data_IF_249412346165
#
_entry.id   IF_249412346165
#
_cell.length_a   1.000
_cell.length_b   1.000
_cell.length_c   1.000
_cell.angle_alpha   90.00
_cell.angle_beta   90.00
_cell.angle_gamma   90.00
#
_symmetry.space_group_name_H-M   'P 1'
#
loop_
_entity.id
_entity.type
_entity.pdbx_description
1 polymer ?
#
# COMPACT_ATOMS: atom_id res chain seq x y z
N UNK A 1 64.53 -24.76 7.44
CA UNK A 1 63.30 -25.27 6.15
C UNK A 1 62.24 -25.05 6.29
N UNK A 2 61.86 -24.57 4.95
CA UNK A 2 60.08 -24.80 4.96
C UNK A 2 58.80 -24.61 6.08
N UNK A 3 58.38 -23.59 6.11
CA UNK A 3 57.33 -23.18 4.79
C UNK A 3 56.28 -23.92 5.07
N UNK A 4 55.04 -22.95 4.72
CA UNK A 4 53.59 -23.51 4.42
C UNK A 4 52.89 -23.78 5.34
N UNK A 5 51.17 -23.70 5.69
CA UNK A 5 50.41 -22.91 4.94
C UNK A 5 49.70 -22.30 5.86
N UNK A 6 48.93 -21.25 5.81
CA UNK A 6 47.51 -20.56 6.17
C UNK A 6 46.97 -21.14 5.65
N UNK A 7 45.33 -21.71 6.39
CA UNK A 7 44.36 -21.99 5.63
C UNK A 7 43.29 -21.15 5.75
N UNK A 8 43.43 -19.95 5.41
CA UNK A 8 42.00 -19.04 4.84
C UNK A 8 40.98 -20.08 4.25
N UNK A 9 39.69 -20.50 5.47
CA UNK A 9 38.78 -20.93 4.81
C UNK A 9 37.70 -19.95 4.99
N UNK A 10 37.25 -18.89 4.14
CA UNK A 10 36.55 -18.17 4.25
C UNK A 10 35.07 -19.01 4.29
N UNK A 11 34.26 -19.16 4.94
CA UNK A 11 33.38 -19.44 4.39
C UNK A 11 32.08 -18.34 4.48
N UNK A 12 31.35 -18.89 3.16
CA UNK A 12 31.17 -17.61 2.49
C UNK A 12 29.54 -17.41 3.32
N UNK A 13 29.40 -16.13 3.36
CA UNK A 13 27.85 -15.56 3.69
C UNK A 13 27.10 -15.72 2.35
N UNK A 14 26.83 -17.09 2.08
CA UNK A 14 25.29 -17.44 1.20
C UNK A 14 25.18 -18.57 1.61
N UNK A 15 23.44 -18.25 1.92
CA UNK A 15 22.66 -19.09 2.28
C UNK A 15 21.37 -18.19 2.79
N UNK A 16 21.08 -17.35 2.37
CA UNK A 16 19.59 -16.56 2.49
C UNK A 16 18.68 -17.30 1.74
N UNK A 17 18.29 -18.51 2.32
CA UNK A 17 17.58 -19.68 2.13
C UNK A 17 17.22 -20.35 3.60
N UNK A 18 16.49 -20.08 4.45
CA UNK A 18 15.39 -21.07 5.22
C UNK A 18 14.43 -22.04 4.55
N UNK A 19 14.80 -22.16 3.78
CA UNK A 19 13.80 -23.57 3.85
C UNK A 19 12.38 -23.47 4.20
N UNK A 20 11.29 -23.31 3.76
CA UNK A 20 9.91 -23.23 3.41
C UNK A 20 9.86 -24.12 4.65
N UNK A 21 9.09 -23.17 6.21
CA UNK A 21 8.11 -23.90 6.59
C UNK A 21 6.86 -24.17 6.31
N UNK A 22 6.73 -25.59 6.38
CA UNK A 22 5.46 -26.36 5.52
C UNK A 22 4.08 -25.67 5.48
N UNK A 23 3.96 -24.64 6.53
CA UNK A 23 2.41 -24.01 7.35
C UNK A 23 2.08 -22.55 6.74
N UNK A 24 3.10 -22.45 5.36
CA UNK A 24 2.85 -21.09 4.65
C UNK A 24 2.55 -21.52 3.82
N UNK A 25 1.29 -20.00 3.36
CA UNK A 25 0.72 -20.13 2.36
C UNK A 25 1.72 -19.61 1.23
N UNK A 26 1.69 -19.84 -0.10
CA UNK A 26 2.17 -18.94 -1.52
C UNK A 26 2.06 -17.85 -1.42
N UNK A 27 2.65 -16.71 -1.76
CA UNK A 27 1.80 -15.44 -2.11
C UNK A 27 2.88 -15.07 -3.47
N UNK A 28 1.86 -15.13 -4.28
CA UNK A 28 2.12 -14.39 -5.63
C UNK A 28 1.48 -12.71 -5.40
N UNK A 29 2.46 -11.96 -6.12
CA UNK A 29 1.96 -10.97 -6.68
C UNK A 29 1.33 -10.72 -8.22
N UNK A 30 0.51 -9.95 -8.55
CA UNK A 30 0.20 -9.47 -9.54
C UNK A 30 0.60 -8.38 -10.08
N UNK A 31 0.59 -7.97 -11.69
CA UNK A 31 0.85 -7.26 -12.26
C UNK A 31 0.33 -5.74 -11.75
N UNK A 32 -0.89 -6.17 -11.84
CA UNK A 32 -2.23 -4.94 -11.35
C UNK A 32 -1.23 -4.53 -10.14
N UNK A 33 -1.22 -5.35 -8.99
CA UNK A 33 -0.91 -5.05 -7.64
C UNK A 33 0.53 -4.28 -7.85
N UNK A 34 1.59 -4.76 -8.33
CA UNK A 34 3.08 -3.86 -9.05
C UNK A 34 2.57 -2.81 -9.06
N UNK A 35 1.85 -2.35 -10.35
CA UNK A 35 1.43 -1.40 -10.69
C UNK A 35 0.78 -0.34 -10.11
N UNK A 36 0.05 -0.48 -9.03
CA UNK A 36 -0.32 0.18 -7.97
C UNK A 36 0.63 0.63 -6.69
N UNK A 37 1.19 -0.37 -6.76
CA UNK A 37 2.62 0.04 -5.78
C UNK A 37 3.30 1.02 -6.03
N UNK A 38 3.70 1.15 -7.73
CA UNK A 38 4.30 2.10 -8.19
C UNK A 38 3.49 3.89 -8.44
N UNK A 39 2.34 3.43 -8.52
CA UNK A 39 1.65 4.72 -8.67
C UNK A 39 1.48 5.20 -7.17
N UNK A 40 1.53 4.43 -6.19
CA UNK A 40 1.52 5.20 -4.48
C UNK A 40 2.84 5.99 -4.37
N UNK A 41 4.02 5.08 -4.87
CA UNK A 41 5.26 5.11 -4.44
C UNK A 41 5.62 6.62 -5.22
N UNK A 42 4.93 7.28 -6.37
CA UNK A 42 4.79 8.30 -7.03
C UNK A 42 4.13 9.31 -5.65
N UNK A 43 2.98 8.75 -5.91
CA UNK A 43 2.57 9.94 -5.19
C UNK A 43 3.20 10.50 -4.09
N UNK A 44 3.72 9.59 -3.27
CA UNK A 44 4.11 10.05 -2.04
C UNK A 44 5.53 10.55 -2.26
N UNK A 45 6.69 10.62 -3.49
CA UNK A 45 7.34 10.76 -3.83
C UNK A 45 7.18 13.21 -4.21
N UNK A 46 5.95 12.65 -5.06
CA UNK A 46 5.26 14.12 -5.44
C UNK A 46 4.69 14.68 -4.07
N UNK A 47 4.20 13.84 -3.44
CA UNK A 47 4.07 14.60 -2.09
C UNK A 47 5.22 14.99 -0.93
N UNK A 48 6.19 14.69 -1.34
CA UNK A 48 7.40 15.13 -0.02
C UNK A 48 7.74 13.92 0.98
N UNK A 49 7.17 12.77 0.84
CA UNK A 49 6.78 11.99 1.75
C UNK A 49 7.40 10.51 1.12
N UNK A 50 8.40 10.37 0.50
CA UNK A 50 9.34 8.78 -0.07
C UNK A 50 9.37 8.44 0.94
N UNK A 51 9.84 8.85 2.45
CA UNK A 51 10.19 8.04 3.95
C UNK A 51 8.77 6.85 4.26
N UNK A 52 7.69 7.46 3.89
CA UNK A 52 6.80 7.01 4.44
C UNK A 52 6.26 5.63 3.32
N UNK A 53 6.67 5.67 2.40
CA UNK A 53 6.63 4.41 0.85
C UNK A 53 7.20 4.08 1.79
N UNK A 54 8.84 3.78 2.11
CA UNK A 54 9.89 2.89 2.19
C UNK A 54 9.32 2.00 3.46
N UNK A 55 8.57 2.86 4.25
CA UNK A 55 8.20 2.33 5.98
C UNK A 55 6.51 1.09 5.45
N UNK A 56 5.99 1.67 4.55
CA UNK A 56 5.06 1.26 4.10
C UNK A 56 5.50 -0.33 3.34
N UNK A 57 6.64 -0.10 2.58
CA UNK A 57 7.13 -2.00 1.98
C UNK A 57 7.59 -2.39 2.94
N UNK A 58 8.85 -1.91 3.97
CA UNK A 58 9.31 -2.71 5.14
C UNK A 58 8.03 -3.30 6.18
N UNK A 59 7.07 -2.47 6.42
CA UNK A 59 5.88 -2.97 6.88
C UNK A 59 5.18 -4.44 6.28
N UNK A 60 5.10 -4.20 4.98
CA UNK A 60 4.64 -5.38 4.30
C UNK A 60 5.34 -6.47 4.50
N UNK A 61 6.70 -6.05 4.55
CA UNK A 61 7.45 -7.25 4.26
C UNK A 61 7.84 -7.73 5.57
N UNK A 62 7.52 -6.75 6.73
CA UNK A 62 8.11 -7.46 8.04
C UNK A 62 7.01 -8.40 8.96
N UNK A 63 5.73 -7.86 8.20
CA UNK A 63 4.34 -7.80 9.35
C UNK A 63 3.27 -8.35 8.33
N UNK A 64 2.88 -8.14 7.30
CA UNK A 64 1.75 -8.45 6.85
C UNK A 64 1.97 -9.31 5.77
N UNK A 65 2.93 -9.56 5.27
CA UNK A 65 3.46 -10.87 4.45
C UNK A 65 3.51 -12.12 5.47
N UNK A 66 4.14 -12.04 6.68
CA UNK A 66 4.69 -13.54 7.09
C UNK A 66 3.26 -13.21 8.13
N UNK A 67 2.49 -12.53 8.65
CA UNK A 67 1.20 -12.52 9.07
C UNK A 67 0.05 -13.80 7.86
N UNK A 68 -0.20 -13.09 6.85
CA UNK A 68 -0.72 -13.41 5.64
C UNK A 68 -0.59 -15.00 5.62
N UNK A 69 0.93 -15.35 5.46
CA UNK A 69 1.61 -16.75 5.10
C UNK A 69 0.55 -17.94 6.14
N UNK A 70 0.63 -17.13 7.26
CA UNK A 70 0.73 -18.01 8.78
C UNK A 70 -0.46 -18.47 8.76
N UNK A 71 -1.72 -16.79 8.79
CA UNK A 71 -3.07 -16.83 8.25
C UNK A 71 -3.93 -16.05 7.04
N UNK A 72 -3.67 -16.93 6.45
CA UNK A 72 -4.15 -16.46 5.33
C UNK A 72 -6.04 -15.89 5.48
N UNK A 73 -6.65 -16.48 6.57
CA UNK A 73 -7.88 -16.54 6.54
C UNK A 73 -8.46 -15.19 7.74
N UNK A 74 -7.45 -14.41 7.74
CA UNK A 74 -7.06 -13.17 8.82
C UNK A 74 -8.07 -11.71 8.57
N UNK A 75 -7.62 -11.47 7.07
CA UNK A 75 -8.56 -10.74 6.30
C UNK A 75 -10.34 -10.92 6.47
N UNK A 76 -10.87 -9.62 6.19
CA UNK A 76 -12.55 -9.61 5.87
C UNK A 76 -12.50 -10.53 4.63
N UNK A 77 -13.68 -10.95 4.74
CA UNK A 77 -14.08 -12.08 3.53
C UNK A 77 -15.20 -11.22 2.37
N UNK A 78 -14.83 -10.89 1.50
CA UNK A 78 -15.71 -9.68 0.44
C UNK A 78 -16.34 -10.59 -0.46
N UNK A 79 -16.08 -11.71 -0.67
CA UNK A 79 -16.41 -12.76 -1.50
C UNK A 79 -17.60 -12.39 -2.00
N UNK A 80 -18.81 -11.89 -1.68
CA UNK A 80 -20.04 -11.69 -1.38
C UNK A 80 -20.54 -10.34 -1.78
N UNK A 81 -19.39 -9.39 -1.27
CA UNK A 81 -19.67 -7.63 -1.19
C UNK A 81 -18.22 -7.37 -1.38
N UNK A 82 -17.83 -6.77 -2.62
CA UNK A 82 -16.49 -6.36 -2.79
C UNK A 82 -16.48 -5.03 -2.35
N UNK A 83 -15.64 -4.32 -2.05
CA UNK A 83 -15.82 -2.48 -1.79
C UNK A 83 -15.94 -1.97 -2.76
N UNK A 84 -16.17 -0.81 -3.01
CA UNK A 84 -16.58 0.15 -4.46
C UNK A 84 -14.93 0.54 -4.28
N UNK A 85 -14.11 0.63 -3.45
CA UNK A 85 -12.42 1.30 -3.55
C UNK A 85 -12.42 0.14 -4.32
N UNK A 86 -12.27 -1.20 -4.63
CA UNK A 86 -11.93 -1.87 -5.45
C UNK A 86 -12.59 -2.78 -6.32
N UNK A 87 -13.36 -2.00 -6.81
CA UNK A 87 -14.85 -2.01 -7.98
C UNK A 87 -13.66 -2.47 -9.38
N UNK A 88 -12.39 -0.67 -9.40
CA UNK A 88 -11.48 -0.53 -10.34
C UNK A 88 -10.53 -1.67 -10.66
N UNK A 89 -10.30 -2.32 -9.70
CA UNK A 89 -9.18 -3.30 -10.06
C UNK A 89 -10.03 -4.92 -10.68
N UNK A 90 -11.25 -5.01 -9.99
CA UNK A 90 -11.65 -6.05 -10.65
C UNK A 90 -12.79 -5.27 -11.61
N UNK A 91 -12.66 -4.92 -12.59
CA UNK A 91 -12.80 -4.62 -14.20
C UNK A 91 -11.90 -4.64 -14.82
N UNK A 92 -10.70 -4.86 -14.53
CA UNK A 92 -9.73 -5.05 -15.62
C UNK A 92 -9.70 -6.80 -16.05
N UNK A 93 -9.74 -6.95 -17.26
CA UNK A 93 -10.33 -7.66 -18.40
C UNK A 93 -9.39 -9.54 -16.99
N UNK A 94 -8.10 -9.33 -17.37
CA UNK A 94 -7.40 -10.37 -16.75
C UNK A 94 -7.58 -10.98 -15.18
N UNK A 95 -7.98 -9.57 -14.82
CA UNK A 95 -8.09 -9.77 -13.41
C UNK A 95 -9.58 -10.87 -12.72
N UNK A 96 -10.37 -10.12 -13.86
CA UNK A 96 -11.78 -11.06 -13.81
C UNK A 96 -11.65 -12.09 -13.94
N UNK A 97 -10.56 -12.82 -15.03
CA UNK A 97 -11.05 -14.26 -15.34
C UNK A 97 -9.80 -14.83 -14.43
N UNK A 98 -8.94 -14.39 -13.85
CA UNK A 98 -8.36 -14.92 -12.75
C UNK A 98 -9.25 -14.93 -11.83
N UNK A 99 -9.81 -14.28 -11.09
CA UNK A 99 -11.31 -14.05 -10.40
C UNK A 99 -11.86 -15.49 -10.42
N UNK A 100 -12.81 -15.08 -11.87
CA UNK A 100 -13.67 -16.32 -11.59
C UNK A 100 -13.18 -17.62 -11.54
N UNK A 101 -12.02 -18.19 -12.52
CA UNK A 101 -11.51 -19.42 -12.12
C UNK A 101 -11.19 -19.60 -10.77
N UNK A 102 -10.75 -18.67 -10.06
CA UNK A 102 -9.69 -18.76 -8.61
C UNK A 102 -11.59 -19.41 -7.96
N UNK A 103 -12.38 -18.44 -8.13
CA UNK A 103 -14.02 -18.89 -7.21
C UNK A 103 -14.53 -19.87 -7.31
N UNK A 104 -14.47 -20.54 -9.24
CA UNK A 104 -14.52 -22.03 -9.39
C UNK A 104 -13.99 -23.27 -9.29
N UNK A 105 -12.25 -22.75 -8.82
CA UNK A 105 -11.70 -23.42 -7.47
C UNK A 105 -11.90 -23.22 -5.93
N UNK A 106 -12.76 -22.88 -5.71
CA UNK A 106 -13.49 -22.38 -4.17
C UNK A 106 -12.54 -21.34 -3.86
N UNK A 107 -11.67 -20.40 -4.22
CA UNK A 107 -11.32 -19.65 -4.05
C UNK A 107 -12.04 -18.04 -3.35
N UNK A 108 -11.36 -17.88 -2.51
CA UNK A 108 -12.12 -16.80 -1.62
C UNK A 108 -11.43 -15.21 -1.98
N UNK A 109 -12.32 -14.02 -1.88
CA UNK A 109 -11.42 -13.01 -1.94
C UNK A 109 -11.78 -12.38 -0.32
N UNK A 110 -10.71 -12.21 0.33
CA UNK A 110 -10.57 -11.21 1.33
C UNK A 110 -9.76 -10.02 1.50
N UNK A 111 -10.19 -8.90 2.53
CA UNK A 111 -9.82 -7.61 2.44
C UNK A 111 -8.82 -7.80 4.09
N UNK A 112 -7.52 -7.51 3.68
CA UNK A 112 -6.83 -6.85 4.53
C UNK A 112 -6.28 -5.48 5.22
N UNK A 113 -6.99 -5.35 6.70
CA UNK A 113 -6.50 -3.42 6.45
C UNK A 113 -5.32 -3.55 7.37
N UNK A 114 -4.02 -2.64 7.50
CA UNK A 114 -2.97 -2.87 8.16
C UNK A 114 -2.48 -1.19 7.62
N UNK A 115 -2.21 -0.74 9.16
CA UNK A 115 -2.32 0.41 8.87
C UNK A 115 -1.93 1.12 10.42
N UNK A 116 -0.95 2.14 10.55
CA UNK A 116 -0.75 3.45 11.49
C UNK A 116 -0.40 4.26 11.52
N UNK A 117 -0.23 5.35 12.25
CA UNK A 117 -0.17 6.59 12.04
C UNK A 117 1.53 6.32 12.36
N UNK A 118 2.75 7.15 11.39
CA UNK A 118 1.97 8.17 10.38
C UNK A 118 2.07 7.75 8.85
N UNK A 119 2.53 6.19 8.93
CA UNK A 119 2.29 5.59 7.49
C UNK A 119 0.96 6.01 7.23
N UNK A 120 0.04 5.64 7.38
CA UNK A 120 -1.42 5.59 6.99
C UNK A 120 -2.14 4.47 7.08
N UNK A 121 -3.39 4.41 7.01
CA UNK A 121 -4.38 3.02 6.75
C UNK A 121 -4.30 2.76 5.21
N UNK A 122 -4.22 1.33 4.99
CA UNK A 122 -4.16 0.74 3.89
C UNK A 122 -5.43 -0.46 4.03
N UNK A 123 -5.74 -0.72 2.55
CA UNK A 123 -6.18 -2.17 2.29
C UNK A 123 -6.12 -2.97 1.35
N UNK A 124 -5.35 -3.92 1.54
CA UNK A 124 -4.66 -5.19 0.87
C UNK A 124 -5.86 -5.83 0.51
N UNK A 125 -6.23 -5.86 -0.73
CA UNK A 125 -7.39 -7.40 -1.50
C UNK A 125 -6.19 -8.14 -1.86
N UNK A 126 -6.71 -9.58 -1.57
CA UNK A 126 -5.78 -10.51 -1.73
C UNK A 126 -7.01 -11.60 -2.09
N UNK A 127 -6.46 -12.64 -2.69
CA UNK A 127 -7.51 -13.78 -3.23
C UNK A 127 -6.62 -14.99 -2.64
N UNK A 128 -7.46 -15.80 -1.45
CA UNK A 128 -6.56 -16.82 -1.70
C UNK A 128 -7.78 -17.89 -2.44
N UNK A 129 -6.51 -18.94 -3.05
CA UNK A 129 -6.93 -20.32 -3.82
C UNK A 129 -5.76 -21.38 -3.21
N UNK A 130 -6.91 -22.62 -2.79
CA UNK A 130 -6.39 -23.61 -2.26
C UNK A 130 -5.47 -23.32 -0.84
N UNK A 131 -4.22 -23.13 -1.55
CA UNK A 131 -3.15 -22.82 0.05
C UNK A 131 -1.98 -21.26 -0.82
N UNK A 132 -2.76 -20.63 -1.96
CA UNK A 132 -1.56 -19.75 -3.10
C UNK A 132 -2.56 -18.37 -2.17
N UNK A 133 -2.02 -17.24 -1.97
CA UNK A 133 -2.88 -15.36 -1.44
C UNK A 133 -1.99 -15.24 -3.19
N UNK A 134 -2.78 -14.69 -3.23
CA UNK A 134 -2.56 -13.61 -4.76
C UNK A 134 -3.06 -12.18 -4.41
N UNK A 135 -1.95 -12.02 -4.21
CA UNK A 135 -1.84 -9.82 -4.16
C UNK A 135 -2.32 -9.40 -5.29
N UNK A 136 -4.00 -8.57 -5.01
CA UNK A 136 -4.87 -8.47 -6.17
C UNK A 136 -4.50 -6.51 -6.36
N UNK A 137 -4.59 -5.93 -5.57
CA UNK A 137 -4.58 -4.40 -5.31
C UNK A 137 -4.26 -3.83 -4.01
N UNK A 138 -3.59 -3.12 -3.81
CA UNK A 138 -3.70 -1.91 -2.60
C UNK A 138 -3.76 -0.93 -2.43
N UNK A 139 -5.01 -0.41 -1.44
CA UNK A 139 -5.34 1.07 -1.58
C UNK A 139 -5.06 1.69 -0.17
N UNK A 140 -4.93 3.20 -0.32
CA UNK A 140 -5.15 3.57 1.01
C UNK A 140 -6.08 3.76 1.59
N UNK A 141 -6.87 3.16 2.60
CA UNK A 141 -8.31 3.43 3.43
C UNK A 141 -7.87 4.60 4.08
N UNK A 142 -6.81 4.88 4.57
CA UNK A 142 -6.69 6.23 5.56
C UNK A 142 -7.42 7.59 4.98
N UNK A 143 -8.30 8.45 5.83
CA UNK A 143 -8.26 9.61 5.49
C UNK A 143 -7.08 10.77 5.40
N UNK A 144 -6.35 10.53 4.49
CA UNK A 144 -5.61 11.41 4.02
C UNK A 144 -6.21 12.75 2.62
N UNK A 145 -7.55 12.78 3.29
CA UNK A 145 -7.88 14.24 2.97
C UNK A 145 -6.38 14.67 3.53
N UNK A 146 -5.48 15.06 2.56
CA UNK A 146 -4.69 16.42 2.44
C UNK A 146 -5.61 17.21 1.66
N UNK A 147 -6.17 17.73 2.65
CA UNK A 147 -7.28 19.13 2.24
C UNK A 147 -5.86 19.77 2.43
N UNK A 148 -5.37 20.13 1.20
CA UNK A 148 -4.28 21.21 0.44
C UNK A 148 -5.81 22.12 0.29
N UNK A 149 -6.61 22.64 1.24
CA UNK A 149 -7.30 24.02 0.86
C UNK A 149 -6.09 24.60 1.19
N UNK A 150 -5.19 24.92 0.41
CA UNK A 150 -4.69 26.04 -0.25
C UNK A 150 -5.16 26.58 -0.96
N UNK A 151 -4.94 28.18 -0.64
CA UNK A 151 -5.65 29.41 -1.87
C UNK A 151 -6.94 29.39 -1.24
N UNK A 152 -8.08 30.22 -0.54
CA UNK A 152 -8.51 31.33 -0.84
C UNK A 152 -7.87 32.32 -0.19
N UNK A 153 -6.83 33.00 -1.25
CA UNK A 153 -6.29 34.47 -1.22
C UNK A 153 -8.09 35.21 -1.21
N UNK A 154 -8.08 36.16 -0.67
CA UNK A 154 -9.27 36.93 -0.94
C UNK A 154 -8.53 38.59 -1.26
N UNK A 155 -8.40 38.24 -2.57
CA UNK A 155 -7.89 39.36 -3.30
C UNK A 155 -9.27 39.71 -3.64
N UNK A 156 -9.12 41.17 -2.93
CA UNK A 156 -10.04 42.26 -3.07
C UNK A 156 -9.14 43.43 -2.62
N UNK A 157 -8.49 43.81 -3.59
CA UNK A 157 -8.07 44.93 -4.07
C UNK A 157 -9.03 46.30 -4.20
N UNK A 158 -9.33 47.43 -3.59
CA UNK A 158 -9.49 48.59 -4.39
C UNK A 158 -10.60 48.97 -3.74
N UNK A 159 -10.78 49.72 -2.86
CA UNK A 159 -11.11 51.46 -3.33
C UNK A 159 -11.08 52.13 -1.50
N UNK A 160 -10.58 52.93 -1.56
CA UNK A 160 -10.26 54.02 -1.85
C UNK A 160 -11.56 54.75 -1.68
N UNK A 161 -12.07 55.66 -0.33
CA UNK A 161 -12.71 56.56 0.00
C UNK A 161 -12.65 57.26 1.21
N UNK A 162 -11.48 58.01 1.62
CA UNK A 162 -11.75 58.64 2.30
C UNK A 162 -12.83 59.90 2.27
N UNK A 163 -14.11 60.36 2.45
CA UNK A 163 -14.45 61.84 2.87
C UNK A 163 -14.07 62.22 4.46
N UNK A 164 -12.88 63.33 4.04
CA UNK A 164 -12.55 64.21 4.58
C UNK A 164 -14.49 65.06 5.56
N UNK A 165 -13.68 65.15 6.91
CA UNK A 165 -14.67 66.03 7.69
C UNK A 165 -14.98 67.28 7.20
N UNK A 166 -16.17 67.73 7.13
CA UNK A 166 -16.06 68.90 8.35
C UNK A 166 -17.38 69.15 9.58
N UNK A 167 -17.31 68.35 10.48
CA UNK A 167 -18.38 69.15 11.23
C UNK A 167 -18.23 70.93 11.45
N UNK A 168 -18.81 71.40 11.84
CA UNK A 168 -19.33 72.95 12.11
C UNK A 168 -20.40 73.18 12.36
N UNK A 169 -20.48 73.32 13.67
CA UNK A 169 -21.50 74.02 14.16
C UNK A 169 -21.24 75.50 13.92
N UNK A 170 -22.64 76.18 14.22
CA UNK A 170 -23.52 76.71 15.18
C UNK A 170 -24.32 76.56 15.36
#
# INVERSE_FOLDING_TARGET
MISMKHRNGSQALTAADPALSPDRAAVRITDYFEARLLEIERQWIEAGNAEAFDLLIERLDTEVLPQLRTAPRMGRDVSGQIPEQFEAALCVGYLVEMLERARAAGGKLYVHEFGDAPSGEYALLYLLAQETLYLVSIRETGAGAVTTRSSSVPHSAQSDRSPDSPGCPP
#
